data_IF_464765764528
#
_entry.id   IF_464765764528
#
_cell.length_a   1.000
_cell.length_b   1.000
_cell.length_c   1.000
_cell.angle_alpha   90.00
_cell.angle_beta   90.00
_cell.angle_gamma   90.00
#
_symmetry.space_group_name_H-M   'P 1'
#
loop_
_entity.id
_entity.type
_entity.pdbx_description
1 polymer ?
2 non-polymer ?
3 non-polymer ?
4 non-polymer ?
5 non-polymer ?
6 water ?
#
# COMPACT_ATOMS: atom_id res chain seq x y z
N UNK A 5 20.15 0.56 2.12
CA UNK A 5 18.72 1.03 1.82
C UNK A 5 18.14 1.72 3.06
N UNK A 6 17.49 2.85 2.82
CA UNK A 6 16.87 3.67 3.88
C UNK A 6 15.39 4.00 3.56
N UNK A 7 14.59 4.37 4.58
CA UNK A 7 13.22 4.80 4.31
C UNK A 7 13.14 6.07 3.49
N UNK A 8 14.11 6.95 3.60
CA UNK A 8 14.21 8.15 2.79
C UNK A 8 14.22 7.95 1.33
N UNK A 9 14.79 6.82 0.89
CA UNK A 9 14.91 6.55 -0.55
C UNK A 9 13.52 6.27 -1.13
N UNK A 10 12.52 6.00 -0.26
CA UNK A 10 11.15 5.73 -0.73
C UNK A 10 10.30 7.03 -0.83
N UNK A 11 10.83 8.17 -0.37
CA UNK A 11 10.03 9.35 -0.30
C UNK A 11 9.71 9.91 -1.70
N UNK A 12 8.57 10.56 -1.80
CA UNK A 12 8.18 11.32 -2.95
C UNK A 12 6.92 10.78 -3.54
N UNK A 13 6.57 11.35 -4.68
CA UNK A 13 5.38 10.97 -5.45
C UNK A 13 5.76 9.93 -6.49
N UNK A 14 4.94 8.90 -6.58
CA UNK A 14 5.13 7.74 -7.43
C UNK A 14 3.83 7.49 -8.17
N UNK A 15 3.92 7.07 -9.44
CA UNK A 15 2.78 6.80 -10.26
C UNK A 15 2.68 5.31 -10.63
N UNK A 16 1.48 4.70 -10.52
CA UNK A 16 1.31 3.32 -10.82
C UNK A 16 1.50 3.05 -12.32
N UNK A 17 2.38 2.11 -12.66
CA UNK A 17 2.66 1.72 -14.04
C UNK A 17 2.33 0.28 -14.31
N UNK A 18 2.20 -0.61 -13.33
CA UNK A 18 1.81 -1.97 -13.59
C UNK A 18 1.15 -2.55 -12.36
N UNK A 19 0.15 -3.40 -12.56
CA UNK A 19 -0.46 -4.16 -11.48
C UNK A 19 -0.70 -5.60 -11.92
N UNK A 20 -0.43 -6.53 -11.00
CA UNK A 20 -0.74 -7.91 -11.21
C UNK A 20 -1.30 -8.50 -9.92
N UNK A 21 -2.41 -9.24 -10.02
CA UNK A 21 -3.02 -9.91 -8.88
C UNK A 21 -3.91 -9.06 -8.00
N UNK A 22 -4.10 -7.79 -8.31
CA UNK A 22 -4.80 -6.91 -7.39
C UNK A 22 -6.28 -7.31 -7.25
N UNK A 23 -6.93 -7.71 -8.33
CA UNK A 23 -8.32 -8.12 -8.24
C UNK A 23 -8.45 -9.36 -7.37
N UNK A 24 -7.52 -10.31 -7.51
CA UNK A 24 -7.55 -11.49 -6.71
C UNK A 24 -7.37 -11.16 -5.21
N UNK A 25 -6.45 -10.25 -4.93
CA UNK A 25 -6.24 -9.78 -3.57
C UNK A 25 -7.51 -9.11 -3.01
N UNK A 26 -8.11 -8.23 -3.81
CA UNK A 26 -9.39 -7.62 -3.38
C UNK A 26 -10.46 -8.67 -3.12
N UNK A 27 -10.58 -9.69 -3.93
CA UNK A 27 -11.57 -10.80 -3.71
C UNK A 27 -11.25 -11.53 -2.46
N UNK A 28 -9.97 -11.81 -2.16
CA UNK A 28 -9.60 -12.48 -0.89
C UNK A 28 -10.03 -11.66 0.32
N UNK A 29 -9.92 -10.32 0.24
CA UNK A 29 -10.46 -9.43 1.27
C UNK A 29 -11.98 -9.36 1.35
N UNK A 30 -12.68 -9.87 0.35
CA UNK A 30 -14.11 -9.80 0.39
C UNK A 30 -14.62 -8.43 0.02
N UNK A 31 -13.85 -7.66 -0.77
CA UNK A 31 -14.32 -6.33 -1.21
C UNK A 31 -15.44 -6.48 -2.22
N UNK A 32 -16.44 -5.60 -2.13
CA UNK A 32 -17.59 -5.66 -3.00
C UNK A 32 -17.30 -5.07 -4.40
N UNK A 33 -18.28 -5.21 -5.27
CA UNK A 33 -18.03 -4.96 -6.66
C UNK A 33 -17.65 -3.48 -6.90
N UNK A 34 -18.31 -2.53 -6.22
CA UNK A 34 -18.04 -1.11 -6.55
C UNK A 34 -16.52 -0.80 -6.36
N UNK A 35 -16.00 -1.12 -5.18
CA UNK A 35 -14.57 -0.86 -4.87
C UNK A 35 -13.69 -1.71 -5.72
N UNK A 36 -14.08 -2.95 -6.09
CA UNK A 36 -13.23 -3.71 -7.00
C UNK A 36 -13.17 -3.09 -8.39
N UNK A 37 -14.33 -2.58 -8.87
CA UNK A 37 -14.27 -1.92 -10.17
C UNK A 37 -13.42 -0.68 -10.13
N UNK A 38 -13.53 0.09 -9.08
CA UNK A 38 -12.70 1.28 -8.91
C UNK A 38 -11.22 0.89 -8.84
N UNK A 39 -10.91 -0.16 -8.08
CA UNK A 39 -9.51 -0.59 -8.00
C UNK A 39 -8.97 -1.08 -9.27
N UNK A 40 -9.76 -1.65 -10.18
CA UNK A 40 -9.33 -2.11 -11.51
C UNK A 40 -9.01 -0.92 -12.39
N UNK A 41 -9.81 0.11 -12.30
CA UNK A 41 -9.59 1.18 -13.24
C UNK A 41 -8.75 2.34 -12.77
N UNK A 42 -8.60 2.56 -11.46
CA UNK A 42 -7.73 3.63 -10.99
C UNK A 42 -6.26 3.35 -11.29
N UNK A 43 -5.54 4.46 -11.53
CA UNK A 43 -4.06 4.39 -11.69
C UNK A 43 -3.57 5.47 -10.70
N UNK A 44 -3.53 5.11 -9.41
CA UNK A 44 -3.22 6.17 -8.42
C UNK A 44 -1.73 6.55 -8.41
N UNK A 45 -1.49 7.72 -7.82
CA UNK A 45 -0.20 8.06 -7.33
C UNK A 45 -0.10 7.68 -5.85
N UNK A 46 1.12 7.31 -5.41
CA UNK A 46 1.40 7.07 -4.01
C UNK A 46 2.42 8.12 -3.59
N UNK A 47 2.14 8.81 -2.49
CA UNK A 47 3.02 9.85 -1.98
C UNK A 47 3.45 9.41 -0.58
N UNK A 48 4.77 9.19 -0.44
CA UNK A 48 5.40 8.70 0.78
C UNK A 48 6.22 9.81 1.39
N UNK A 49 5.99 10.13 2.65
CA UNK A 49 6.87 11.03 3.33
C UNK A 49 7.22 10.45 4.70
N UNK A 50 8.42 10.73 5.15
CA UNK A 50 8.84 10.22 6.43
C UNK A 50 9.80 11.20 7.15
N UNK A 51 9.44 11.58 8.37
CA UNK A 51 10.22 12.55 9.21
C UNK A 51 10.61 11.75 10.44
N UNK A 52 11.80 11.15 10.31
CA UNK A 52 12.30 10.23 11.33
C UNK A 52 11.40 8.99 11.41
N UNK A 53 10.63 8.88 12.47
CA UNK A 53 9.77 7.75 12.62
C UNK A 53 8.35 8.13 12.27
N UNK A 54 8.07 9.39 11.88
CA UNK A 54 6.72 9.72 11.44
C UNK A 54 6.55 9.47 9.93
N UNK A 55 5.68 8.56 9.58
CA UNK A 55 5.44 8.15 8.22
C UNK A 55 4.02 8.60 7.81
N UNK A 56 3.90 9.08 6.58
CA UNK A 56 2.59 9.31 5.96
C UNK A 56 2.64 8.60 4.56
N UNK A 57 1.54 7.88 4.24
CA UNK A 57 1.35 7.38 2.88
C UNK A 57 0.01 7.82 2.37
N UNK A 58 -0.04 8.58 1.29
CA UNK A 58 -1.27 9.07 0.65
C UNK A 58 -1.34 8.38 -0.72
N UNK A 59 -2.52 7.86 -1.02
CA UNK A 59 -2.82 7.19 -2.29
C UNK A 59 -3.82 8.11 -2.92
N UNK A 60 -3.53 8.69 -4.09
CA UNK A 60 -4.32 9.74 -4.73
C UNK A 60 -4.77 9.33 -6.14
N UNK A 61 -6.06 9.33 -6.38
CA UNK A 61 -6.58 9.05 -7.72
C UNK A 61 -7.86 9.82 -7.86
N UNK A 62 -8.25 9.93 -9.12
CA UNK A 62 -9.50 10.62 -9.46
C UNK A 62 -10.68 9.92 -8.81
N UNK A 63 -10.62 8.63 -8.64
CA UNK A 63 -11.74 7.90 -8.07
C UNK A 63 -11.75 7.91 -6.53
N UNK A 64 -10.58 7.89 -5.89
CA UNK A 64 -10.53 7.84 -4.40
C UNK A 64 -9.16 8.27 -3.97
N UNK A 65 -9.11 9.06 -2.92
CA UNK A 65 -7.87 9.38 -2.23
C UNK A 65 -7.97 8.98 -0.79
N UNK A 66 -6.92 8.36 -0.28
CA UNK A 66 -6.86 7.89 1.10
C UNK A 66 -5.47 8.24 1.65
N UNK A 67 -5.37 8.35 2.93
CA UNK A 67 -4.09 8.58 3.53
C UNK A 67 -4.10 8.09 4.99
N UNK A 68 -2.93 7.61 5.42
CA UNK A 68 -2.70 7.34 6.81
C UNK A 68 -1.36 7.89 7.27
N UNK A 69 -1.27 8.17 8.56
CA UNK A 69 -0.05 8.59 9.21
C UNK A 69 0.17 7.73 10.44
N UNK A 70 1.45 7.44 10.75
CA UNK A 70 1.79 6.64 11.94
C UNK A 70 3.22 6.94 12.36
N UNK A 71 3.57 6.39 13.52
CA UNK A 71 4.91 6.35 14.03
C UNK A 71 5.41 4.95 13.79
N UNK A 72 6.56 4.78 13.14
CA UNK A 72 7.17 3.46 12.86
C UNK A 72 7.27 2.72 14.15
N UNK A 73 6.87 1.45 14.12
CA UNK A 73 6.94 0.59 15.21
C UNK A 73 5.77 0.58 16.18
N UNK A 74 4.81 1.51 16.03
CA UNK A 74 3.69 1.65 16.91
C UNK A 74 2.42 1.19 16.26
N UNK A 75 1.59 0.46 17.00
CA UNK A 75 0.31 0.00 16.54
C UNK A 75 -0.68 1.14 16.45
N UNK A 76 -1.47 1.19 15.40
CA UNK A 76 -2.45 2.23 15.23
C UNK A 76 -3.67 1.69 14.46
N UNK A 77 -4.77 2.41 14.61
CA UNK A 77 -6.01 2.11 13.85
C UNK A 77 -5.94 2.72 12.47
N UNK A 78 -5.84 1.85 11.46
CA UNK A 78 -5.87 2.23 10.07
C UNK A 78 -7.25 1.99 9.47
N UNK A 79 -7.86 3.02 8.88
CA UNK A 79 -9.03 2.83 8.03
C UNK A 79 -8.50 2.60 6.60
N UNK A 80 -8.74 1.41 6.07
CA UNK A 80 -8.18 1.06 4.76
C UNK A 80 -9.05 1.61 3.66
N UNK A 81 -8.57 1.53 2.42
CA UNK A 81 -9.28 2.13 1.32
C UNK A 81 -10.62 1.42 1.03
N UNK A 82 -10.68 0.15 1.41
CA UNK A 82 -11.89 -0.64 1.33
C UNK A 82 -12.75 -0.59 2.58
N UNK A 83 -12.36 0.19 3.60
CA UNK A 83 -13.17 0.45 4.77
C UNK A 83 -12.97 -0.39 5.98
N UNK A 84 -12.00 -1.30 5.97
CA UNK A 84 -11.69 -2.05 7.18
C UNK A 84 -11.03 -1.10 8.19
N UNK A 85 -11.21 -1.42 9.48
CA UNK A 85 -10.45 -0.75 10.56
C UNK A 85 -9.50 -1.79 11.12
N UNK A 86 -8.24 -1.69 10.77
CA UNK A 86 -7.25 -2.67 11.15
C UNK A 86 -6.33 -2.12 12.21
N UNK A 87 -5.71 -3.02 12.95
CA UNK A 87 -4.57 -2.68 13.79
C UNK A 87 -3.33 -2.88 12.93
N UNK A 88 -2.67 -1.78 12.60
CA UNK A 88 -1.55 -1.74 11.70
C UNK A 88 -0.27 -1.39 12.41
N UNK A 89 0.85 -1.96 11.98
CA UNK A 89 2.17 -1.49 12.36
C UNK A 89 3.04 -1.38 11.12
N UNK A 90 3.78 -0.28 10.98
CA UNK A 90 4.73 -0.11 9.89
C UNK A 90 6.14 -0.07 10.46
N UNK A 91 7.06 -0.73 9.78
CA UNK A 91 8.46 -0.69 10.18
C UNK A 91 9.32 -0.66 8.92
N UNK A 92 10.51 -0.09 8.98
CA UNK A 92 11.47 -0.20 7.92
C UNK A 92 12.45 -1.28 8.36
N UNK A 93 12.52 -2.41 7.64
CA UNK A 93 13.22 -3.64 8.08
C UNK A 93 13.81 -4.26 6.86
N UNK A 94 15.09 -4.59 6.95
CA UNK A 94 15.77 -5.37 5.88
C UNK A 94 15.55 -4.68 4.53
N UNK A 95 15.70 -3.34 4.52
CA UNK A 95 15.66 -2.49 3.32
C UNK A 95 14.25 -2.41 2.65
N UNK A 96 13.16 -2.66 3.36
CA UNK A 96 11.83 -2.45 2.85
C UNK A 96 10.97 -1.87 3.96
N UNK A 97 9.96 -1.10 3.55
CA UNK A 97 8.89 -0.73 4.46
C UNK A 97 7.87 -1.87 4.52
N UNK A 98 7.59 -2.32 5.69
CA UNK A 98 6.71 -3.43 5.97
C UNK A 98 5.50 -2.93 6.77
N UNK A 99 4.31 -3.14 6.26
CA UNK A 99 3.05 -2.71 6.84
C UNK A 99 2.20 -3.94 7.12
N UNK A 100 1.98 -4.24 8.37
CA UNK A 100 1.27 -5.40 8.82
C UNK A 100 -0.07 -5.00 9.37
N UNK A 101 -1.16 -5.58 8.83
CA UNK A 101 -2.54 -5.35 9.27
C UNK A 101 -3.13 -6.57 9.90
N UNK A 102 -3.78 -6.35 11.03
CA UNK A 102 -4.52 -7.43 11.73
C UNK A 102 -5.92 -6.93 12.00
N UNK A 103 -6.91 -7.76 11.76
CA UNK A 103 -8.31 -7.40 12.06
C UNK A 103 -9.14 -8.65 12.13
N UNK A 104 -9.95 -8.78 13.15
CA UNK A 104 -11.00 -9.81 13.24
C UNK A 104 -10.38 -11.21 12.94
N UNK A 105 -9.18 -11.44 13.48
CA UNK A 105 -8.50 -12.74 13.34
C UNK A 105 -7.78 -13.02 12.03
N UNK A 106 -7.74 -12.03 11.16
CA UNK A 106 -7.14 -12.05 9.80
C UNK A 106 -5.88 -11.20 9.79
N UNK A 107 -4.99 -11.42 8.84
CA UNK A 107 -3.81 -10.61 8.71
C UNK A 107 -3.46 -10.46 7.20
N UNK A 108 -2.85 -9.33 6.91
CA UNK A 108 -2.32 -9.05 5.59
C UNK A 108 -1.07 -8.22 5.73
N UNK A 109 -0.09 -8.46 4.85
CA UNK A 109 1.16 -7.71 4.80
C UNK A 109 1.29 -7.00 3.46
N UNK A 110 1.75 -5.77 3.53
CA UNK A 110 2.11 -4.95 2.39
C UNK A 110 3.54 -4.52 2.51
N UNK A 111 4.37 -4.78 1.50
CA UNK A 111 5.75 -4.35 1.52
C UNK A 111 5.97 -3.35 0.44
N UNK A 112 6.92 -2.43 0.64
CA UNK A 112 7.28 -1.39 -0.35
C UNK A 112 8.81 -1.31 -0.33
N UNK A 113 9.39 -1.46 -1.52
CA UNK A 113 10.86 -1.45 -1.65
C UNK A 113 11.20 -0.78 -2.98
N UNK A 114 12.46 -0.30 -3.05
CA UNK A 114 13.01 0.24 -4.24
C UNK A 114 13.75 -0.93 -4.96
N UNK A 115 13.42 -1.14 -6.22
CA UNK A 115 14.12 -2.12 -7.08
C UNK A 115 14.35 -1.47 -8.45
N UNK A 116 15.60 -1.45 -8.91
CA UNK A 116 15.95 -0.76 -10.17
C UNK A 116 15.27 0.63 -10.37
N UNK A 117 15.18 1.41 -9.29
CA UNK A 117 14.67 2.78 -9.39
C UNK A 117 13.13 2.89 -9.33
N UNK A 118 12.45 1.74 -9.25
CA UNK A 118 10.97 1.71 -9.13
C UNK A 118 10.52 1.38 -7.73
N UNK A 119 9.33 1.84 -7.36
CA UNK A 119 8.79 1.41 -6.10
C UNK A 119 7.94 0.17 -6.34
N UNK A 120 8.28 -0.94 -5.70
CA UNK A 120 7.62 -2.22 -5.89
C UNK A 120 6.83 -2.48 -4.60
N UNK A 121 5.50 -2.51 -4.78
CA UNK A 121 4.57 -2.65 -3.69
C UNK A 121 3.96 -4.05 -3.80
N UNK A 122 4.11 -4.86 -2.79
CA UNK A 122 3.59 -6.23 -2.79
C UNK A 122 2.63 -6.40 -1.65
N UNK A 123 1.56 -7.14 -1.90
CA UNK A 123 0.52 -7.40 -0.89
C UNK A 123 0.28 -8.87 -0.83
N UNK A 124 -0.09 -9.35 0.34
CA UNK A 124 -0.47 -10.74 0.49
C UNK A 124 -1.50 -10.89 1.60
N UNK A 125 -2.44 -11.79 1.36
CA UNK A 125 -3.37 -12.28 2.41
C UNK A 125 -3.59 -13.78 2.11
N UNK A 126 -3.22 -14.64 3.06
CA UNK A 126 -3.52 -16.05 2.91
C UNK A 126 -2.99 -16.61 1.57
N UNK A 127 -1.72 -16.24 1.26
CA UNK A 127 -1.01 -16.67 0.03
C UNK A 127 -1.56 -16.09 -1.27
N UNK A 128 -2.59 -15.21 -1.22
CA UNK A 128 -3.08 -14.50 -2.40
C UNK A 128 -2.29 -13.20 -2.51
N UNK A 129 -1.58 -13.05 -3.61
CA UNK A 129 -0.56 -12.05 -3.76
C UNK A 129 -0.92 -11.04 -4.84
N UNK A 130 -0.31 -9.86 -4.74
CA UNK A 130 -0.34 -8.86 -5.78
C UNK A 130 0.97 -8.09 -5.76
N UNK A 131 1.34 -7.61 -6.94
CA UNK A 131 2.49 -6.77 -7.12
C UNK A 131 2.09 -5.55 -7.97
N UNK A 132 2.38 -4.37 -7.44
CA UNK A 132 2.07 -3.06 -8.06
C UNK A 132 3.38 -2.27 -8.15
N UNK A 133 3.72 -1.83 -9.34
CA UNK A 133 4.94 -1.14 -9.62
C UNK A 133 4.63 0.31 -9.95
N UNK A 134 5.41 1.17 -9.32
CA UNK A 134 5.25 2.63 -9.47
C UNK A 134 6.59 3.26 -9.94
N UNK A 135 6.50 4.26 -10.79
CA UNK A 135 7.67 5.01 -11.24
C UNK A 135 7.70 6.37 -10.59
N UNK A 136 8.90 6.83 -10.29
CA UNK A 136 9.07 8.09 -9.60
C UNK A 136 8.66 9.16 -10.56
N UNK A 137 7.83 10.11 -10.08
CA UNK A 137 7.46 11.29 -10.84
C UNK A 137 7.64 12.58 -10.05
N UNK A 138 7.64 13.67 -10.78
CA UNK A 138 7.75 14.97 -10.07
C UNK A 138 6.35 15.46 -9.49
X LIG B 1 5.51 -9.92 1.22
X LIG B 1 4.91 -11.38 1.29
X LIG B 1 6.55 -9.91 -0.31
X LIG B 1 4.21 -8.89 0.64
X LIG C 1 -10.49 2.48 -4.70
X LIG C 1 -9.76 2.98 -5.90
X LIG C 1 -8.26 3.04 -5.82
X LIG C 1 -9.96 1.25 -4.05
X LIG C 1 -6.02 1.77 -4.67
X LIG C 1 -6.31 0.57 -3.50
X LIG C 1 -7.67 0.39 -3.25
X LIG C 1 -8.47 1.24 -4.06
X LIG C 1 -7.68 2.08 -4.86
X LIG C 1 -8.24 -0.56 -2.30
X LIG C 1 -7.29 -1.28 -1.59
X LIG C 1 -9.46 -0.69 -2.02
X LIG C 1 -7.82 -2.22 -0.62
X LIG C 1 -6.66 -2.94 -0.02
X LIG C 1 -5.29 -0.10 -2.81
X LIG C 1 -3.97 0.06 -3.12
X LIG C 1 -3.53 0.76 -4.05
X LIG C 1 -0.87 0.05 -3.27
X LIG C 1 -0.45 1.14 -2.63
X LIG C 1 -0.54 -0.18 -4.46
X LIG C 1 -3.02 -0.69 -2.27
X LIG C 1 -1.68 -0.72 -2.37
X LIG C 1 -1.05 -1.51 -1.25
X LIG C 1 -2.19 -1.63 -0.22
X LIG C 1 -3.46 -1.57 -1.11
X LIG D 1 -19.35 1.69 -8.98
X LIG D 1 -17.89 2.10 -9.04
X LIG D 1 -17.45 2.57 -10.42
X LIG D 1 -19.54 0.53 -9.97
X LIG D 1 -17.40 1.77 -13.11
X LIG D 1 -18.40 0.50 -13.58
X LIG D 1 -19.21 0.01 -12.49
X LIG D 1 -18.91 0.75 -11.29
X LIG D 1 -17.93 1.71 -11.52
X LIG D 1 -20.24 -1.05 -12.50
X LIG D 1 -20.78 -1.35 -11.24
X LIG D 1 -20.64 -1.64 -13.51
X LIG D 1 -21.97 -2.13 -10.88
X LIG D 1 -22.36 -1.94 -9.42
X LIG D 1 -18.39 0.07 -14.92
X LIG E 1 -4.94 -6.30 -11.55
X LIG E 1 -5.70 -4.88 -11.29
X LIG E 1 -5.93 -7.27 -10.98
X LIG E 1 -3.72 -6.23 -10.77
X LIG E 1 -4.65 -6.51 -12.98
X LIG F 1 -7.26 7.25 -11.51
#
# INVERSE_FOLDING_TARGET
GSHMATVQQLEGRWRLVDSKGFDEYMKELGVGIALRKMGAMAKPDCIITCDGKNLTIKTESTLKTTQFSCTLGEKFEETTADGRKTQTVCNFTDGALVQHQEWDGKESTITRKLKDGKLVVECVMNNVTCTRIYEKVE
DMS S O C1 C2
L8T C1 C2 C3 C4 S5 C6 C7 C8 C9 C10 O11 O12 C13 C14 N15 C16 O17 C18 O19 O20 C21 C22 C23 C24 C25
L8T C1 C2 C3 C4 S5 C6 C7 C8 C9 C10 O11 O12 C13 C14 N15
SO4 S O1 O2 O3 O4
CL CL
#
